data_IF_551481682255
#
_entry.id   IF_551481682255
#
_cell.length_a   1.000
_cell.length_b   1.000
_cell.length_c   1.000
_cell.angle_alpha   90.00
_cell.angle_beta   90.00
_cell.angle_gamma   90.00
#
_symmetry.space_group_name_H-M   'P 1'
#
loop_
_entity.id
_entity.type
_entity.pdbx_description
1 polymer ?
#
# COMPACT_ATOMS: atom_id res chain seq x y z
N UNK A 1 3.66 4.59 6.86
CA UNK A 1 2.72 4.75 5.70
C UNK A 1 3.09 3.72 3.87
N UNK A 2 3.32 2.37 4.79
CA UNK A 2 3.86 1.82 3.72
C UNK A 2 2.67 0.60 3.02
N UNK A 3 2.37 0.39 2.26
CA UNK A 3 3.36 1.25 1.02
C UNK A 3 2.77 2.85 0.42
N UNK A 4 3.79 3.27 0.18
CA UNK A 4 3.79 4.68 -1.01
C UNK A 4 3.09 4.44 -2.14
N UNK A 5 1.71 5.05 -2.36
CA UNK A 5 0.77 5.56 -3.09
C UNK A 5 1.04 6.55 -3.76
N UNK A 6 1.37 6.80 -5.07
CA UNK A 6 1.40 7.99 -5.60
C UNK A 6 0.71 8.01 -6.77
N UNK A 7 -0.20 9.01 -7.32
CA UNK A 7 -1.45 8.86 -8.28
C UNK A 7 -0.69 9.31 -9.33
N UNK A 8 -1.59 9.34 -10.20
CA UNK A 8 -0.87 9.29 -11.66
C UNK A 8 -1.17 10.82 -12.57
N UNK A 9 -1.39 11.61 -11.47
CA UNK A 9 -1.96 12.98 -11.99
C UNK A 9 -0.63 13.70 -11.00
N UNK A 10 -0.26 12.99 -9.86
CA UNK A 10 1.04 13.86 -9.01
C UNK A 10 1.88 14.22 -10.17
N UNK A 11 2.75 15.53 -10.02
CA UNK A 11 3.71 15.82 -10.29
C UNK A 11 4.54 16.54 -9.77
N UNK A 12 4.65 16.28 -8.35
CA UNK A 12 5.37 17.26 -7.38
C UNK A 12 6.81 16.06 -7.18
N UNK A 13 7.99 16.93 -6.60
CA UNK A 13 8.69 15.56 -6.05
C UNK A 13 8.80 14.44 -5.46
N UNK A 14 8.97 13.27 -5.71
CA UNK A 14 8.92 12.17 -5.13
C UNK A 14 9.70 12.17 -3.60
N UNK A 15 9.56 11.89 -2.82
CA UNK A 15 9.92 11.93 -1.35
C UNK A 15 9.78 10.11 -0.55
N UNK A 16 10.91 9.62 -0.45
CA UNK A 16 10.38 8.45 0.14
C UNK A 16 10.72 8.60 1.97
N UNK A 17 9.74 8.43 2.54
CA UNK A 17 9.16 7.83 3.78
C UNK A 17 9.76 7.27 4.08
N UNK A 18 11.05 7.45 5.06
CA UNK A 18 11.64 6.02 6.06
C UNK A 18 11.26 6.26 7.56
N UNK A 19 11.49 4.80 7.88
CA UNK A 19 11.63 4.42 9.12
C UNK A 19 12.87 3.51 9.52
N UNK A 20 13.72 4.11 10.15
CA UNK A 20 14.37 3.03 10.95
C UNK A 20 14.01 2.24 11.88
N UNK A 21 14.01 1.22 11.90
CA UNK A 21 13.24 -0.13 13.15
C UNK A 21 14.03 -1.05 14.08
N UNK A 22 15.46 -0.31 13.51
CA UNK A 22 16.35 -1.05 14.45
C UNK A 22 16.99 -0.17 15.97
N UNK A 23 17.92 -0.60 16.23
CA UNK A 23 18.15 0.17 17.50
C UNK A 23 19.05 1.36 17.39
N UNK A 24 19.84 0.88 16.37
CA UNK A 24 21.13 2.00 16.26
C UNK A 24 20.85 2.28 14.66
N UNK A 25 21.30 4.10 14.87
CA UNK A 25 21.47 5.24 13.93
C UNK A 25 21.83 4.58 12.48
N UNK A 26 21.12 4.89 11.70
CA UNK A 26 21.58 4.02 10.22
C UNK A 26 21.53 5.61 9.44
N UNK A 27 22.99 5.81 8.98
CA UNK A 27 23.36 7.24 7.99
C UNK A 27 23.23 6.62 6.28
N UNK A 28 22.12 7.34 5.80
CA UNK A 28 21.72 7.53 4.46
C UNK A 28 23.21 8.64 3.76
N UNK A 29 23.85 7.52 2.75
CA UNK A 29 24.55 8.71 1.59
C UNK A 29 23.95 9.20 0.46
N UNK A 30 24.29 10.14 -0.33
CA UNK A 30 23.64 10.54 -0.99
C UNK A 30 24.01 9.54 -2.61
N UNK A 31 22.80 9.52 -3.17
CA UNK A 31 22.95 8.23 -4.15
C UNK A 31 23.19 7.14 -3.93
N UNK A 32 22.50 6.73 -2.50
CA UNK A 32 22.21 5.17 -2.02
C UNK A 32 20.68 4.91 -2.37
N UNK A 33 20.76 3.48 -2.94
CA UNK A 33 19.94 3.36 -3.13
C UNK A 33 18.48 3.04 -2.12
N UNK A 34 17.55 3.76 -1.59
CA UNK A 34 16.25 3.85 -0.07
C UNK A 34 15.22 3.37 -0.15
N UNK A 35 14.73 2.91 -1.73
CA UNK A 35 13.40 2.40 -2.36
C UNK A 35 13.73 1.45 -3.51
N UNK A 36 12.60 1.36 -3.95
CA UNK A 36 11.95 0.80 -4.88
C UNK A 36 10.71 1.16 -5.69
N UNK A 37 10.79 1.54 -6.85
CA UNK A 37 9.23 1.72 -7.50
C UNK A 37 8.52 0.69 -8.12
N UNK A 38 6.89 0.36 -7.67
CA UNK A 38 6.52 -0.70 -8.43
C UNK A 38 5.78 -0.20 -9.28
N UNK A 39 5.76 -0.14 -10.68
CA UNK A 39 4.27 0.51 -11.47
C UNK A 39 3.70 -0.86 -11.43
N UNK A 40 2.26 -0.53 -11.02
CA UNK A 40 1.31 -1.74 -10.80
C UNK A 40 -0.19 -1.02 -11.42
N UNK A 41 -1.00 -2.14 -12.40
CA UNK A 41 -2.53 -1.58 -13.53
C UNK A 41 -3.12 -1.02 -11.65
N UNK A 42 -4.16 -0.37 -12.36
CA UNK A 42 -5.02 0.33 -11.40
C UNK A 42 -6.43 0.44 -12.03
N UNK A 43 -7.51 0.00 -11.51
CA UNK A 43 -8.99 0.04 -12.00
C UNK A 43 -10.01 1.46 -11.44
N UNK A 44 -10.21 2.00 -12.21
CA UNK A 44 -10.94 2.93 -11.60
C UNK A 44 -12.83 2.23 -11.40
N UNK A 45 -13.27 2.42 -10.58
CA UNK A 45 -14.50 1.83 -10.31
C UNK A 45 -15.77 2.70 -9.97
N UNK A 46 -17.31 2.13 -10.75
CA UNK A 46 -17.84 3.27 -10.69
C UNK A 46 -18.94 2.57 -9.05
N UNK A 47 -19.02 2.89 -7.84
CA UNK A 47 -19.94 2.97 -6.80
C UNK A 47 -21.23 2.74 -7.58
N UNK A 48 -22.00 1.08 -6.96
CA UNK A 48 -23.19 1.03 -7.41
C UNK A 48 -23.94 0.48 -5.63
N UNK A 49 -24.94 0.94 -5.14
CA UNK A 49 -25.44 0.99 -4.02
C UNK A 49 -26.69 -0.16 -3.86
N UNK A 50 -26.52 -0.64 -3.17
CA UNK A 50 -27.62 -2.43 -2.92
C UNK A 50 -27.68 -2.36 -1.38
N UNK A 51 -29.10 -3.17 -1.32
CA UNK A 51 -29.41 -2.68 -0.25
C UNK A 51 -28.74 -4.35 0.73
N UNK A 52 -28.78 -5.46 -0.20
CA UNK A 52 -27.29 -6.69 0.71
C UNK A 52 -26.42 -6.62 -0.23
N UNK A 53 -25.68 -7.30 -0.14
CA UNK A 53 -24.30 -8.33 -1.05
C UNK A 53 -24.78 -10.06 -0.95
N UNK A 54 -24.63 -10.87 -1.63
CA UNK A 54 -24.32 -11.79 -1.98
C UNK A 54 -23.47 -12.88 -1.06
N UNK A 55 -24.06 -13.92 -0.74
CA UNK A 55 -23.59 -14.39 0.39
C UNK A 55 -22.11 -15.49 -0.69
N UNK A 56 -21.34 -15.58 0.58
CA UNK A 56 -19.61 -16.49 -0.05
C UNK A 56 -18.96 -17.11 1.00
N UNK A 57 -18.18 -18.29 0.34
CA UNK A 57 -17.65 -19.37 1.12
C UNK A 57 -16.71 -18.57 2.55
N UNK A 58 -16.22 -17.29 2.45
CA UNK A 58 -15.50 -16.54 2.95
C UNK A 58 -16.90 -15.61 3.98
N UNK A 59 -17.31 -15.09 3.68
CA UNK A 59 -18.55 -14.35 4.23
C UNK A 59 -17.80 -13.15 5.08
N UNK A 60 -18.02 -12.75 6.02
CA UNK A 60 -17.65 -11.71 6.84
C UNK A 60 -15.91 -12.37 7.78
N UNK A 61 -15.21 -13.56 7.49
CA UNK A 61 -14.26 -13.30 7.80
C UNK A 61 -12.94 -12.49 7.26
N UNK A 62 -12.37 -12.23 7.99
CA UNK A 62 -11.01 -11.14 8.54
C UNK A 62 -10.51 -12.06 8.95
N UNK A 63 -9.20 -11.06 8.74
CA UNK A 63 -7.66 -11.39 9.89
C UNK A 63 -7.57 -12.57 10.36
N UNK A 64 -6.76 -13.36 9.41
CA UNK A 64 -6.51 -14.79 9.79
C UNK A 64 -7.64 -15.90 10.35
N UNK A 65 -8.71 -15.70 9.48
CA UNK A 65 -10.01 -16.48 9.19
C UNK A 65 -10.06 -18.09 8.87
N UNK A 66 -8.56 -17.89 8.65
CA UNK A 66 -8.47 -19.47 7.93
C UNK A 66 -7.58 -20.30 9.09
N UNK A 67 -6.92 -20.07 10.42
CA UNK A 67 -6.47 -20.23 11.62
C UNK A 67 -5.43 -20.71 11.54
N UNK A 68 -4.47 -20.04 10.67
CA UNK A 68 -3.04 -20.41 10.78
C UNK A 68 -2.07 -19.21 10.71
#
# INVERSE_FOLDING_TARGET
NTPGTIDSDYRGEIKVILINLGQDAFTIQRGERIAQLVLAPVTQLAWIEVDALDETDRGAGGFGSTGR
#
